data_IF_364990740697
#
_entry.id   IF_364990740697
#
_cell.length_a   1.000
_cell.length_b   1.000
_cell.length_c   1.000
_cell.angle_alpha   90.00
_cell.angle_beta   90.00
_cell.angle_gamma   90.00
#
_symmetry.space_group_name_H-M   'P 1'
#
loop_
_entity.id
_entity.type
_entity.pdbx_description
1 polymer ?
#
# COMPACT_ATOMS: atom_id res chain seq x y z
N UNK A 1 -3.50 8.44 2.01
CA UNK A 1 -4.51 7.25 0.69
C UNK A 1 -5.43 6.20 1.48
N UNK A 2 -5.04 5.32 2.36
CA UNK A 2 -5.95 4.01 2.41
C UNK A 2 -7.52 4.72 2.47
N UNK A 3 -7.15 5.56 4.06
CA UNK A 3 -8.24 6.27 4.38
C UNK A 3 -9.55 6.83 3.85
N UNK A 4 -9.38 8.13 3.06
CA UNK A 4 -10.00 8.24 1.61
C UNK A 4 -10.43 7.26 0.94
N UNK A 5 -9.45 6.29 0.53
CA UNK A 5 -10.23 5.59 -0.38
C UNK A 5 -11.36 4.54 0.33
N UNK A 6 -10.95 4.38 1.60
CA UNK A 6 -11.92 3.52 1.96
C UNK A 6 -13.30 4.03 2.39
N UNK A 7 -13.28 5.67 2.73
CA UNK A 7 -14.28 6.23 3.18
C UNK A 7 -15.50 6.09 1.49
N UNK A 8 -14.55 6.38 0.55
CA UNK A 8 -15.29 6.12 -1.00
C UNK A 8 -15.62 5.00 -1.71
N UNK A 9 -14.65 3.86 -1.41
CA UNK A 9 -15.33 2.74 -1.43
C UNK A 9 -15.20 1.42 -0.68
N UNK A 10 -15.00 1.87 0.43
CA UNK A 10 -14.58 0.81 1.18
C UNK A 10 -16.29 0.20 1.53
N UNK A 11 -16.25 -1.39 1.92
CA UNK A 11 -17.61 -1.49 2.92
C UNK A 11 -17.72 -1.09 4.14
N UNK A 12 -19.05 -0.83 4.48
CA UNK A 12 -19.39 -0.44 5.99
C UNK A 12 -18.87 -1.08 7.28
N UNK A 13 -18.34 -2.34 7.08
CA UNK A 13 -17.45 -3.11 8.29
C UNK A 13 -16.19 -2.38 7.73
N UNK A 14 -15.39 -2.34 6.54
CA UNK A 14 -14.56 -2.01 6.80
C UNK A 14 -14.11 -0.33 6.97
N UNK A 15 -15.20 0.60 6.68
CA UNK A 15 -14.77 1.78 7.85
C UNK A 15 -14.88 1.51 9.04
N UNK A 16 -15.64 1.05 9.18
CA UNK A 16 -16.26 1.01 10.60
C UNK A 16 -15.00 0.16 11.46
N UNK A 17 -14.25 -0.45 10.67
CA UNK A 17 -12.78 -1.55 11.46
C UNK A 17 -11.66 -0.45 11.38
N UNK A 18 -11.71 0.26 10.47
CA UNK A 18 -10.19 1.03 10.05
C UNK A 18 -10.68 2.51 10.13
N UNK A 19 -11.33 3.14 9.95
CA UNK A 19 -11.73 4.66 9.89
C UNK A 19 -10.84 5.28 11.67
N UNK A 20 -11.74 4.62 12.65
CA UNK A 20 -11.49 5.32 13.56
C UNK A 20 -9.64 4.75 14.14
N UNK A 21 -8.78 3.67 13.80
CA UNK A 21 -7.73 3.57 13.82
C UNK A 21 -6.62 4.01 13.25
N UNK A 22 -6.94 4.79 12.03
CA UNK A 22 -6.27 5.67 10.97
C UNK A 22 -6.57 6.84 11.51
N UNK A 23 -7.40 7.42 11.92
CA UNK A 23 -8.16 8.70 12.93
C UNK A 23 -6.79 9.05 14.35
N UNK A 24 -6.97 8.00 14.87
CA UNK A 24 -6.56 7.71 15.90
C UNK A 24 -4.58 7.44 16.12
N UNK A 25 -4.33 7.33 14.19
CA UNK A 25 -3.39 6.99 14.47
C UNK A 25 -2.22 5.26 15.38
N UNK A 26 -3.44 4.44 15.47
CA UNK A 26 -3.33 3.34 16.01
C UNK A 26 -3.17 1.91 14.83
N UNK A 27 -2.73 2.31 13.59
CA UNK A 27 -2.42 1.24 12.61
C UNK A 27 -1.80 1.89 11.62
N UNK A 28 -0.73 1.00 11.31
CA UNK A 28 0.22 1.04 10.24
C UNK A 28 0.31 0.56 8.90
N UNK A 29 -0.13 0.48 8.07
CA UNK A 29 -0.61 -0.15 6.57
C UNK A 29 1.07 -0.05 5.89
N UNK A 30 0.79 -1.35 5.28
CA UNK A 30 2.29 -1.34 4.45
C UNK A 30 1.11 -1.19 2.79
N UNK A 31 1.88 -0.90 1.62
CA UNK A 31 1.46 -0.85 0.29
C UNK A 31 1.84 -1.65 -0.75
N UNK A 32 1.16 -2.37 -1.09
CA UNK A 32 1.90 -3.42 -2.07
C UNK A 32 1.12 -3.36 -3.74
N UNK A 33 2.15 -2.44 -4.37
CA UNK A 33 1.62 -1.98 -5.65
C UNK A 33 2.59 -2.77 -7.03
N UNK A 34 3.74 -2.40 -6.55
CA UNK A 34 5.12 -2.77 -7.46
C UNK A 34 5.39 -4.20 -7.02
N UNK A 35 5.81 -4.66 -8.63
CA UNK A 35 6.10 -6.12 -8.36
C UNK A 35 7.39 -6.16 -8.87
N UNK A 36 8.59 -7.47 -9.56
CA UNK A 36 9.75 -6.59 -10.35
C UNK A 36 9.61 -6.70 -11.81
N UNK A 37 8.17 -7.03 -12.60
CA UNK A 37 7.95 -7.23 -13.67
C UNK A 37 7.12 -5.60 -13.94
N UNK A 38 6.44 -5.34 -12.73
CA UNK A 38 5.55 -4.52 -12.82
C UNK A 38 5.97 -3.21 -11.53
N UNK A 39 6.47 -1.84 -12.43
CA UNK A 39 6.24 -0.93 -11.42
C UNK A 39 5.96 0.38 -11.87
N UNK A 40 6.51 0.99 -13.27
CA UNK A 40 5.53 2.50 -13.81
C UNK A 40 4.31 2.10 -14.18
N UNK A 41 4.65 0.75 -15.12
CA UNK A 41 3.14 0.13 -15.59
C UNK A 41 2.17 -0.29 -14.33
N UNK A 42 1.63 -0.29 -12.99
CA UNK A 42 0.97 -0.66 -12.25
C UNK A 42 0.41 -1.38 -12.42
N UNK A 43 -0.49 -1.30 -13.91
CA UNK A 43 -1.64 -1.74 -14.44
C UNK A 43 -1.35 -3.91 -14.90
N UNK A 44 0.23 -3.53 -15.49
CA UNK A 44 0.76 -4.91 -15.21
C UNK A 44 1.21 -5.92 -14.19
N UNK A 45 1.05 -5.49 -13.18
CA UNK A 45 0.95 -6.55 -11.91
C UNK A 45 0.05 -7.85 -11.81
N UNK A 46 0.73 -9.13 -11.64
CA UNK A 46 0.42 -10.04 -11.99
C UNK A 46 0.14 -11.18 -10.36
N UNK A 47 0.19 -10.75 -9.43
CA UNK A 47 0.30 -11.02 -7.85
C UNK A 47 -1.50 -11.43 -8.54
N UNK A 48 -1.35 -12.92 -8.23
CA UNK A 48 -2.26 -13.59 -8.84
C UNK A 48 -3.62 -13.60 -7.74
N UNK A 49 -5.18 -13.61 -7.56
CA UNK A 49 -6.17 -13.81 -6.97
C UNK A 49 -7.26 -14.76 -7.09
N UNK A 50 -6.92 -16.11 -6.67
CA UNK A 50 -8.18 -16.54 -7.16
C UNK A 50 -9.44 -16.66 -5.96
N UNK A 51 -10.53 -16.95 -6.77
CA UNK A 51 -11.57 -16.85 -5.67
C UNK A 51 -11.55 -18.72 -5.08
N UNK A 52 -11.81 -18.41 -3.60
CA UNK A 52 -11.73 -19.97 -3.25
C UNK A 52 -12.56 -19.51 -1.86
N UNK A 53 -13.73 -20.38 -1.95
CA UNK A 53 -15.06 -20.43 -1.23
C UNK A 53 -15.35 -19.01 -0.92
N UNK A 54 -15.48 -18.34 0.46
CA UNK A 54 -16.17 -16.86 0.98
C UNK A 54 -14.71 -16.02 0.62
N UNK A 55 -13.43 -16.42 -0.29
CA UNK A 55 -12.71 -15.56 -0.13
C UNK A 55 -11.80 -15.54 -1.51
N UNK A 56 -10.62 -15.37 -1.62
CA UNK A 56 -9.86 -15.49 -2.47
C UNK A 56 -8.39 -16.10 -1.78
N UNK A 57 -7.78 -16.68 -3.26
CA UNK A 57 -6.20 -17.11 -2.77
C UNK A 57 -4.93 -16.48 -3.21
N UNK A 58 -4.44 -15.86 -2.55
CA UNK A 58 -3.23 -15.28 -3.04
C UNK A 58 -1.64 -15.66 -3.29
N UNK A 59 -1.27 -15.81 -4.76
CA UNK A 59 0.15 -15.99 -5.01
C UNK A 59 0.57 -15.49 -5.91
N UNK A 60 2.08 -14.64 -5.42
CA UNK A 60 3.25 -14.50 -6.53
C UNK A 60 4.10 -13.15 -5.09
N UNK A 61 4.27 -11.85 -6.06
CA UNK A 61 5.69 -11.54 -5.08
C UNK A 61 5.13 -9.70 -5.39
N UNK A 62 5.49 -9.01 -4.19
CA UNK A 62 5.48 -7.13 -4.29
C UNK A 62 6.86 -7.08 -3.99
N UNK A 63 7.67 -6.07 -4.49
CA UNK A 63 8.61 -5.42 -4.11
C UNK A 63 8.54 -3.97 -4.09
N UNK A 64 9.66 -3.30 -3.39
CA UNK A 64 9.59 -2.13 -2.48
C UNK A 64 8.53 -1.82 -1.69
N UNK A 65 8.00 -2.63 -1.05
CA UNK A 65 7.13 -2.35 -0.11
C UNK A 65 7.94 -1.96 1.48
N UNK A 66 7.53 -0.26 1.63
CA UNK A 66 8.15 0.61 2.68
C UNK A 66 7.22 0.33 3.87
N UNK A 67 7.96 -0.45 4.75
CA UNK A 67 7.38 -0.57 6.46
C UNK A 67 6.88 -1.78 6.22
N UNK A 68 6.84 -3.09 5.20
CA UNK A 68 6.12 -4.02 5.61
C UNK A 68 6.50 -4.92 6.67
N UNK A 69 7.54 -4.86 7.56
CA UNK A 69 8.54 -5.24 8.19
C UNK A 69 7.80 -4.84 10.01
N UNK A 70 7.22 -3.81 9.74
CA UNK A 70 6.33 -3.17 11.16
C UNK A 70 5.02 -3.06 11.15
N UNK A 71 4.28 -2.94 9.86
CA UNK A 71 3.21 -2.27 9.64
C UNK A 71 2.12 -3.76 9.93
N UNK A 72 1.01 -3.41 9.80
CA UNK A 72 0.01 -4.63 11.03
C UNK A 72 -0.62 -5.45 9.87
N UNK A 73 -1.12 -4.07 8.85
CA UNK A 73 -2.10 -4.10 7.61
C UNK A 73 -1.37 -3.99 5.97
N UNK A 74 -1.73 -4.96 5.43
CA UNK A 74 -1.57 -4.54 4.00
C UNK A 74 -2.63 -4.53 3.37
N UNK A 75 -2.07 -3.34 2.43
CA UNK A 75 -2.89 -2.92 1.50
C UNK A 75 -2.53 -3.31 -0.06
N UNK A 76 -2.92 -4.50 -0.83
CA UNK A 76 -2.47 -4.96 -1.70
C UNK A 76 -3.56 -4.92 -3.14
N UNK A 77 -3.10 -4.76 -3.93
CA UNK A 77 -3.50 -4.97 -5.37
C UNK A 77 -3.33 -6.57 -5.90
N UNK A 78 -4.15 -6.78 -6.63
CA UNK A 78 -3.80 -8.03 -7.28
C UNK A 78 -4.53 -8.62 -8.56
N UNK A 79 -4.38 -9.42 -9.37
CA UNK A 79 -5.05 -9.85 -10.96
C UNK A 79 -6.10 -10.85 -10.53
N UNK A 80 -7.30 -10.30 -10.36
CA UNK A 80 -8.63 -11.34 -10.01
C UNK A 80 -9.26 -11.77 -11.20
N UNK A 81 -9.00 -11.60 -12.65
CA UNK A 81 -9.35 -11.63 -13.51
C UNK A 81 -8.29 -11.62 -14.83
N UNK A 82 -7.68 -12.75 -15.50
CA UNK A 82 -6.68 -12.16 -16.72
C UNK A 82 -7.09 -12.33 -17.88
N UNK A 83 -8.34 -11.93 -18.36
CA UNK A 83 -9.02 -12.32 -19.48
C UNK A 83 -9.77 -10.94 -19.87
N UNK A 84 -9.83 -10.01 -18.92
CA UNK A 84 -10.55 -8.90 -19.04
C UNK A 84 -8.83 -7.88 -19.54
N UNK A 85 -8.71 -6.29 -20.15
CA UNK A 85 -7.93 -5.64 -20.34
C UNK A 85 -7.13 -5.59 -19.03
N UNK A 86 -6.11 -4.90 -19.23
CA UNK A 86 -4.89 -5.30 -17.88
C UNK A 86 -5.27 -4.33 -16.49
N UNK A 87 -5.99 -3.36 -16.85
CA UNK A 87 -6.81 -2.41 -16.33
C UNK A 87 -8.56 -2.69 -15.51
N UNK A 88 -8.78 -3.61 -15.96
CA UNK A 88 -10.66 -4.29 -15.60
C UNK A 88 -10.12 -5.33 -15.04
N UNK A 89 -8.77 -5.86 -14.64
CA UNK A 89 -8.81 -7.19 -13.98
C UNK A 89 -8.15 -7.30 -12.78
N UNK A 90 -7.91 -6.25 -12.22
CA UNK A 90 -7.29 -6.41 -10.30
C UNK A 90 -8.10 -5.81 -9.37
N UNK A 91 -8.08 -6.12 -8.42
CA UNK A 91 -8.83 -5.52 -7.32
C UNK A 91 -8.02 -5.56 -5.87
N UNK A 92 -8.43 -4.65 -4.92
CA UNK A 92 -7.86 -4.29 -3.88
C UNK A 92 -8.15 -4.97 -2.84
N UNK A 93 -7.01 -5.31 -2.00
CA UNK A 93 -7.27 -6.29 -0.93
C UNK A 93 -6.80 -6.06 0.44
N UNK A 94 -7.48 -5.91 1.25
CA UNK A 94 -6.81 -5.48 2.89
C UNK A 94 -6.38 -6.92 3.49
N UNK A 95 -5.36 -7.45 4.38
CA UNK A 95 -4.78 -8.28 4.88
C UNK A 95 -4.18 -8.40 6.08
N UNK A 96 -3.77 -8.89 6.98
CA UNK A 96 -2.70 -8.56 7.99
C UNK A 96 -1.72 -9.24 7.54
N UNK A 97 -0.47 -8.43 7.79
CA UNK A 97 0.67 -8.43 7.79
C UNK A 97 1.54 -10.38 8.12
N UNK A 98 0.40 -10.67 9.38
CA UNK A 98 0.99 -11.86 9.90
C UNK A 98 0.14 -12.94 9.00
N UNK A 99 -0.68 -12.92 8.12
CA UNK A 99 -1.35 -13.84 7.03
C UNK A 99 -0.22 -15.13 7.41
N UNK A 100 -1.11 -16.52 7.41
CA UNK A 100 -0.64 -17.38 6.94
C UNK A 100 0.16 -17.48 5.50
N UNK A 101 1.32 -17.89 5.00
CA UNK A 101 1.69 -17.91 3.61
C UNK A 101 2.22 -16.48 3.03
N UNK A 102 2.07 -15.43 4.28
CA UNK A 102 3.00 -14.39 3.61
C UNK A 102 4.06 -14.37 4.45
N UNK A 103 5.42 -13.47 3.51
CA UNK A 103 7.24 -14.11 4.04
C UNK A 103 6.98 -12.28 3.90
N UNK A 104 8.30 -12.02 4.14
CA UNK A 104 8.67 -10.29 4.16
C UNK A 104 10.39 -10.25 4.87
N UNK A 105 11.03 -9.90 3.45
CA UNK A 105 13.08 -9.72 3.37
C UNK A 105 12.59 -8.77 3.32
N UNK A 106 13.54 -8.09 3.85
CA UNK A 106 13.98 -6.53 3.98
C UNK A 106 14.77 -6.49 2.82
N UNK A 107 15.23 -5.28 1.86
CA UNK A 107 15.64 -4.89 1.04
C UNK A 107 16.81 -3.82 1.17
N UNK A 108 18.44 -4.30 1.09
CA UNK A 108 18.97 -3.76 1.41
C UNK A 108 19.35 -2.36 0.31
N UNK A 109 19.13 -1.04 1.10
CA UNK A 109 19.41 -0.09 0.12
C UNK A 109 20.70 0.74 0.26
N UNK A 110 21.34 1.75 -0.59
CA UNK A 110 22.18 2.74 0.15
C UNK A 110 22.36 3.14 0.74
N UNK A 111 21.16 3.66 2.11
CA UNK A 111 21.64 4.61 3.20
C UNK A 111 21.44 3.10 4.19
N UNK A 112 21.70 2.01 4.39
CA UNK A 112 21.78 1.02 5.04
C UNK A 112 20.52 0.99 6.19
N UNK A 113 19.57 1.57 5.57
CA UNK A 113 18.08 1.27 6.16
C UNK A 113 17.80 0.36 5.56
N UNK A 114 17.03 -0.95 6.24
CA UNK A 114 15.77 -1.38 5.64
C UNK A 114 14.29 -0.85 6.08
N UNK A 115 14.38 -0.35 5.38
CA UNK A 115 13.17 0.41 5.57
C UNK A 115 12.16 -0.26 3.96
N UNK A 116 12.31 -0.95 3.34
CA UNK A 116 11.92 -1.17 1.85
C UNK A 116 11.97 -2.74 2.03
N UNK A 117 10.80 -3.67 1.44
CA UNK A 117 10.90 -5.23 1.33
C UNK A 117 10.49 -5.52 0.21
N UNK A 118 10.39 -7.08 0.38
CA UNK A 118 10.07 -7.66 -0.97
C UNK A 118 9.08 -8.61 -0.11
N UNK A 119 7.66 -9.19 -0.56
CA UNK A 119 6.74 -9.47 0.10
C UNK A 119 6.13 -10.62 -0.47
N UNK A 120 6.56 -12.15 -0.51
CA UNK A 120 6.26 -13.12 -1.14
C UNK A 120 4.59 -13.90 -0.36
N UNK A 121 3.79 -14.21 -1.26
CA UNK A 121 2.64 -15.09 -1.34
C UNK A 121 2.64 -16.28 -1.46
N UNK A 122 2.38 -17.32 -0.72
CA UNK A 122 2.58 -18.77 -0.75
C UNK A 122 0.89 -18.98 -0.39
N UNK A 123 0.12 -19.21 -1.74
CA UNK A 123 -1.52 -19.87 -1.10
C UNK A 123 -2.27 -18.74 0.31
N UNK A 124 -2.06 -17.38 0.03
CA UNK A 124 -2.01 -16.46 1.63
C UNK A 124 -3.49 -16.11 1.21
N UNK A 125 -4.48 -16.53 2.20
CA UNK A 125 -6.15 -16.75 2.11
C UNK A 125 -6.79 -15.15 2.77
N UNK A 126 -7.04 -14.51 1.93
CA UNK A 126 -8.28 -13.23 2.63
C UNK A 126 -9.79 -13.58 2.21
N UNK A 127 -10.41 -13.04 3.29
CA UNK A 127 -11.91 -13.16 3.10
C UNK A 127 -12.05 -12.33 2.13
N UNK A 128 -13.60 -12.41 1.56
CA UNK A 128 -14.17 -11.53 0.57
C UNK A 128 -14.36 -9.99 1.12
N UNK A 129 -14.80 -10.11 2.73
CA UNK A 129 -14.68 -8.96 3.35
C UNK A 129 -14.17 -7.86 3.09
N UNK A 130 -12.71 -8.17 2.90
CA UNK A 130 -11.76 -7.38 2.99
C UNK A 130 -11.34 -6.99 1.53
N UNK A 131 -12.10 -7.66 0.38
CA UNK A 131 -12.10 -7.01 -0.59
C UNK A 131 -12.46 -5.19 -0.73
N UNK A 132 -11.60 -4.38 -1.39
CA UNK A 132 -12.08 -3.35 -0.96
C UNK A 132 -12.49 -2.47 -2.24
N UNK A 133 -14.13 -2.23 -1.96
CA UNK A 133 -14.76 -1.93 -3.42
C UNK A 133 -15.10 -2.69 -4.02
N UNK A 134 -15.49 -2.60 -5.72
CA UNK A 134 -16.06 -3.43 -6.58
C UNK A 134 -15.22 -4.27 -6.84
N UNK A 135 -15.18 -5.85 -7.26
CA UNK A 135 -14.38 -6.60 -7.96
C UNK A 135 -13.89 -6.32 -9.38
N UNK A 136 -12.58 -6.05 -9.64
CA UNK A 136 -11.96 -5.99 -10.57
C UNK A 136 -11.83 -4.43 -11.11
N UNK A 137 -12.53 -3.65 -10.08
CA UNK A 137 -12.23 -2.04 -9.95
C UNK A 137 -11.09 -1.49 -9.21
N UNK A 138 -10.08 -2.06 -8.67
CA UNK A 138 -8.78 -1.66 -7.91
C UNK A 138 -7.88 -1.15 -8.50
N UNK A 139 -7.83 -1.46 -9.97
CA UNK A 139 -6.68 -0.35 -10.18
C UNK A 139 -7.38 1.17 -10.85
N UNK A 140 -8.78 1.32 -10.93
CA UNK A 140 -9.46 2.23 -10.50
C UNK A 140 -9.24 3.27 -9.70
N UNK A 141 -9.34 2.94 -8.48
CA UNK A 141 -8.78 3.05 -6.80
C UNK A 141 -8.01 3.40 -6.40
N UNK A 142 -6.56 2.47 -7.40
CA UNK A 142 -5.10 2.95 -7.21
C UNK A 142 -4.52 4.02 -7.64
N UNK A 143 -5.49 4.32 -9.01
CA UNK A 143 -5.24 5.91 -9.84
C UNK A 143 -5.79 6.97 -8.75
N UNK A 144 -6.88 6.89 -7.88
CA UNK A 144 -7.34 7.63 -7.42
C UNK A 144 -6.24 8.35 -6.03
N UNK A 145 -6.25 6.64 -5.21
CA UNK A 145 -5.25 6.81 -4.31
C UNK A 145 -3.97 7.61 -4.72
N UNK A 146 -3.13 7.40 -5.86
CA UNK A 146 -2.09 8.30 -6.27
C UNK A 146 -2.04 9.36 -6.50
N UNK A 147 -3.26 9.46 -7.32
CA UNK A 147 -3.52 11.30 -7.32
C UNK A 147 -3.75 11.87 -6.05
N UNK A 148 -4.42 11.78 -4.90
CA UNK A 148 -4.36 12.15 -4.07
C UNK A 148 -2.87 12.29 -2.64
N UNK A 149 -2.00 10.89 -3.46
CA UNK A 149 -0.79 10.95 -2.58
C UNK A 149 -0.03 11.91 -3.32
N UNK A 150 0.04 12.07 -3.97
CA UNK A 150 0.78 13.29 -4.73
C UNK A 150 0.97 14.89 -4.34
N UNK A 151 -0.62 15.27 -4.13
CA UNK A 151 -1.17 16.27 -3.41
C UNK A 151 -0.89 16.71 -2.23
N UNK A 152 -0.62 15.39 -1.11
CA UNK A 152 -0.43 15.18 -0.08
C UNK A 152 1.23 15.39 0.51
N UNK A 153 2.04 14.18 -0.14
CA UNK A 153 3.35 14.10 -0.02
C UNK A 153 4.08 15.83 -0.53
N UNK A 154 3.81 16.48 -1.02
CA UNK A 154 4.43 18.39 -1.61
C UNK A 154 3.27 19.00 -0.51
N UNK A 155 3.08 18.26 0.65
CA UNK A 155 2.67 20.07 1.31
C UNK A 155 4.02 20.87 2.09
N UNK A 156 3.17 22.30 1.56
CA UNK A 156 4.39 23.09 1.97
C UNK A 156 5.07 23.03 3.19
N UNK A 157 4.54 22.76 4.01
CA UNK A 157 4.61 22.68 5.37
C UNK A 157 6.28 22.36 6.04
N UNK A 158 6.08 20.65 5.31
CA UNK A 158 7.55 20.06 5.61
C UNK A 158 8.59 20.91 4.86
N UNK A 159 8.43 21.46 4.06
CA UNK A 159 9.05 22.53 3.06
C UNK A 159 9.88 23.49 3.66
N UNK A 160 9.05 24.36 4.23
CA UNK A 160 9.05 25.87 5.41
C UNK A 160 10.31 24.98 6.52
N UNK A 161 9.15 24.06 7.62
CA UNK A 161 10.07 24.09 8.33
C UNK A 161 11.79 23.63 8.07
N UNK A 162 12.24 22.91 7.00
CA UNK A 162 13.36 22.50 6.74
C UNK A 162 14.07 23.97 6.20
N UNK A 163 13.41 24.80 5.33
CA UNK A 163 14.05 26.11 4.99
C UNK A 163 14.61 26.72 6.73
N UNK A 164 13.20 27.08 7.40
CA UNK A 164 13.72 27.72 8.82
C UNK A 164 14.41 27.12 9.70
N UNK A 165 14.81 25.13 9.87
CA UNK A 165 16.13 24.79 10.51
C UNK A 165 17.64 25.46 9.46
N UNK A 166 17.46 25.27 8.22
CA UNK A 166 18.88 25.56 7.58
C UNK A 166 19.23 27.30 8.06
N UNK A 167 18.08 27.87 7.41
CA UNK A 167 17.97 29.52 8.63
C UNK A 167 18.99 29.23 9.64
N UNK A 168 18.05 28.61 10.29
CA UNK A 168 18.93 29.04 11.88
C UNK A 168 19.94 28.92 12.42
N UNK A 169 20.30 27.26 11.29
CA UNK A 169 21.69 26.91 11.47
C UNK A 169 23.03 27.50 10.53
N UNK A 170 22.20 28.28 9.32
CA UNK A 170 23.78 29.27 8.86
C UNK A 170 23.75 30.52 9.82
N UNK A 171 22.61 30.79 10.74
CA UNK A 171 23.12 32.18 11.54
C UNK A 171 23.69 31.58 12.94
N UNK A 172 23.61 30.49 13.27
CA UNK A 172 24.29 29.80 14.17
C UNK A 172 25.84 30.04 14.04
N UNK A 173 25.97 29.08 12.57
CA UNK A 173 27.54 29.01 12.31
C UNK A 173 28.06 30.34 12.11
N UNK A 174 27.24 31.42 11.45
CA UNK A 174 28.11 32.39 11.61
C UNK A 174 28.69 33.67 12.91
N UNK A 175 28.47 32.85 14.13
CA UNK A 175 28.47 33.59 14.85
C UNK A 175 29.93 33.01 15.50
N UNK A 176 30.55 31.48 15.66
CA UNK A 176 31.49 31.20 15.62
C UNK A 176 32.50 31.53 14.57
#
# INVERSE_FOLDING_TARGET
IIGKTLIRHGSEKLKREFLPKILENDVEFAIGYSEPQAGSDAAAMQLRAVREGDGWRLDGQKIFTTSAHFAQWYWVGARTDTDKAKHDGISLFLLPMDAKGLTVHAMPTIGEREITNQVFFDSVFVHDDYRVGELNRGFQYISEALDLERFTMFTFSPIEGRVELLCDYVARAQRD
#
